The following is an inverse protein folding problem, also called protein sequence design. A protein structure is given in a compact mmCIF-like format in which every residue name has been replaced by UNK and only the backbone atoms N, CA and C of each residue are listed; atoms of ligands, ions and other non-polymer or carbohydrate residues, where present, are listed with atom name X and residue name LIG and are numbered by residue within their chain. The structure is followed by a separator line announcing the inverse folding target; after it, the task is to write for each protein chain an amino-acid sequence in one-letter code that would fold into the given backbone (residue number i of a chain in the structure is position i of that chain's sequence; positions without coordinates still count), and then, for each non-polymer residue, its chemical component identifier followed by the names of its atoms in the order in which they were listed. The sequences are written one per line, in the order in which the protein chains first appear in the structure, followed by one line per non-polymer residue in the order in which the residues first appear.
data_IF_136695687601
#
_entry.id   IF_136695687601
#
_cell.length_a   1.000
_cell.length_b   1.000
_cell.length_c   1.000
_cell.angle_alpha   90.00
_cell.angle_beta   90.00
_cell.angle_gamma   90.00
#
_symmetry.space_group_name_H-M   'P 1'
#
loop_
_entity.id
_entity.type
_entity.pdbx_description
1 polymer ?
#
# COMPACT_ATOMS: atom_id res chain seq x y z
N UNK A 1 -3.44 -10.67 28.19
CA UNK A 1 -2.12 -10.81 27.49
C UNK A 1 -2.08 -9.85 26.27
N UNK A 2 -3.28 -9.87 25.67
CA UNK A 2 -3.25 -9.33 23.92
C UNK A 2 -3.38 -7.38 24.38
N UNK A 3 -4.03 -7.42 25.51
CA UNK A 3 -4.39 -5.60 25.79
C UNK A 3 -2.76 -4.77 26.48
N UNK A 4 -2.12 -5.71 26.96
CA UNK A 4 -0.28 -5.13 27.82
C UNK A 4 0.40 -5.01 26.09
N UNK A 5 0.19 -6.12 25.29
CA UNK A 5 0.94 -6.02 23.70
C UNK A 5 0.69 -5.04 23.11
N UNK A 6 -0.63 -4.71 22.96
CA UNK A 6 -1.22 -3.60 22.14
C UNK A 6 -0.47 -1.83 22.46
N UNK A 7 -0.24 -1.96 23.59
CA UNK A 7 -0.23 -0.54 24.41
C UNK A 7 1.43 -0.34 24.03
N UNK A 8 2.32 -1.59 24.44
CA UNK A 8 4.01 -1.42 24.10
C UNK A 8 4.14 -0.99 22.47
N UNK A 9 2.48 -1.58 21.80
CA UNK A 9 3.22 -1.35 20.10
C UNK A 9 2.76 0.04 19.56
N UNK A 10 1.45 0.94 20.29
CA UNK A 10 1.23 1.81 20.13
C UNK A 10 2.51 2.82 20.90
N UNK A 11 3.16 2.38 21.81
CA UNK A 11 4.29 3.27 22.04
C UNK A 11 5.54 3.27 21.42
N UNK A 12 6.07 1.90 20.65
CA UNK A 12 6.76 1.87 20.03
C UNK A 12 6.23 2.57 18.53
N UNK A 13 5.31 2.52 18.28
CA UNK A 13 4.92 3.62 16.77
C UNK A 13 5.07 5.12 17.01
N UNK A 14 4.93 5.62 18.43
CA UNK A 14 4.87 7.06 18.55
C UNK A 14 6.59 7.19 18.76
N UNK A 15 7.21 6.37 19.23
CA UNK A 15 8.68 6.93 19.63
C UNK A 15 9.45 5.70 18.71
N UNK A 16 9.47 5.13 17.67
CA UNK A 16 10.69 4.54 16.63
C UNK A 16 9.69 3.50 15.55
N UNK A 17 8.68 4.97 14.42
CA UNK A 17 7.86 4.27 13.56
C UNK A 17 9.31 3.46 12.37
N UNK A 18 10.62 3.84 12.84
CA UNK A 18 11.66 2.80 11.78
C UNK A 18 12.29 1.82 11.92
N UNK A 19 11.55 0.94 13.26
CA UNK A 19 11.50 -0.14 13.06
C UNK A 19 11.56 -1.26 12.24
N UNK A 20 12.22 -1.84 11.62
CA UNK A 20 12.69 -2.33 10.37
C UNK A 20 12.49 -4.32 11.00
N UNK A 21 11.24 -4.23 9.81
CA UNK A 21 10.95 -5.95 9.78
C UNK A 21 10.91 -6.79 8.54
N UNK A 22 11.09 -8.01 8.28
CA UNK A 22 11.01 -9.07 7.13
C UNK A 22 9.62 -8.57 6.86
N UNK A 23 9.90 -8.56 5.17
CA UNK A 23 8.57 -8.85 4.48
C UNK A 23 8.27 -9.84 4.16
N UNK A 24 7.21 -10.31 5.09
CA UNK A 24 7.04 -11.80 4.88
C UNK A 24 8.42 -13.05 5.37
N UNK A 25 8.78 -13.96 4.58
CA UNK A 25 9.82 -14.51 4.88
C UNK A 25 11.21 -14.06 4.46
N UNK A 26 11.10 -13.52 3.40
CA UNK A 26 12.21 -12.41 2.60
C UNK A 26 12.91 -11.69 3.43
N UNK A 27 14.26 -11.48 2.84
CA UNK A 27 15.40 -10.88 3.35
C UNK A 27 15.11 -9.34 2.93
N UNK A 28 14.43 -9.12 2.34
CA UNK A 28 14.17 -7.43 2.26
C UNK A 28 13.27 -7.14 3.84
N UNK A 29 13.87 -5.97 4.22
CA UNK A 29 13.61 -5.56 5.88
C UNK A 29 13.04 -4.04 5.07
N UNK A 30 11.55 -3.94 5.59
CA UNK A 30 10.86 -2.30 5.44
C UNK A 30 10.77 -2.57 6.88
N UNK A 31 10.99 -0.85 6.90
CA UNK A 31 9.97 0.25 7.92
C UNK A 31 8.45 -0.31 8.16
N UNK A 32 7.94 -0.64 9.52
CA UNK A 32 6.59 -1.08 10.02
C UNK A 32 5.62 0.05 9.55
N UNK A 33 5.87 1.36 9.04
CA UNK A 33 5.14 2.09 8.59
C UNK A 33 5.74 2.58 6.87
N UNK A 34 4.80 2.30 6.24
CA UNK A 34 5.38 3.01 4.46
C UNK A 34 4.48 4.33 4.39
N UNK A 35 4.99 5.31 3.75
CA UNK A 35 4.31 6.15 2.98
C UNK A 35 3.62 5.89 1.40
N UNK A 36 2.38 5.64 1.31
CA UNK A 36 1.86 5.99 0.59
C UNK A 36 0.93 7.37 -0.45
N UNK A 37 1.16 7.36 -1.51
CA UNK A 37 1.16 8.50 -2.68
C UNK A 37 0.12 9.03 -3.02
N UNK A 38 -0.85 7.97 -2.96
CA UNK A 38 -2.47 7.79 -3.17
C UNK A 38 -2.69 9.31 -3.28
N UNK A 39 -3.81 9.77 -3.85
CA UNK A 39 -4.93 10.79 -3.58
C UNK A 39 -3.87 12.15 -4.15
N UNK A 40 -2.63 12.21 -3.26
CA UNK A 40 -1.70 13.58 -2.74
C UNK A 40 -1.26 14.09 -3.34
N UNK A 41 -0.21 13.12 -3.72
CA UNK A 41 1.18 13.39 -4.64
C UNK A 41 0.68 13.54 -6.35
N UNK A 42 1.44 15.03 -6.78
CA UNK A 42 0.91 15.20 -8.18
C UNK A 42 -0.70 15.64 -8.26
N UNK A 43 -1.44 15.52 -7.29
CA UNK A 43 -2.86 16.11 -7.18
C UNK A 43 -3.22 16.86 -5.97
N UNK A 44 -3.70 16.24 -5.03
CA UNK A 44 -4.66 16.67 -3.94
C UNK A 44 -3.46 17.92 -3.09
N UNK A 45 -2.02 17.74 -3.03
CA UNK A 45 -1.16 18.68 -2.48
C UNK A 45 -0.10 19.24 -3.43
N UNK A 46 0.59 19.61 -3.19
CA UNK A 46 1.91 20.58 -3.59
C UNK A 46 2.95 19.63 -3.57
N UNK A 47 3.97 19.67 -4.21
CA UNK A 47 5.11 19.05 -4.49
C UNK A 47 5.97 19.68 -3.30
N UNK A 48 5.63 20.82 -2.99
CA UNK A 48 6.43 20.74 -1.35
C UNK A 48 6.23 20.49 -0.45
N UNK A 49 4.82 20.46 -0.17
CA UNK A 49 4.43 19.43 0.95
C UNK A 49 4.98 17.73 0.89
N UNK A 50 4.85 17.58 -0.66
CA UNK A 50 5.06 16.37 -0.81
C UNK A 50 6.72 15.87 -0.81
N UNK A 51 7.13 16.73 -0.93
CA UNK A 51 8.90 16.70 -0.22
C UNK A 51 9.34 16.39 1.32
N UNK A 52 7.74 17.71 1.54
CA UNK A 52 8.17 17.67 3.27
C UNK A 52 7.91 16.50 3.78
N UNK A 53 6.53 15.95 3.27
CA UNK A 53 6.29 14.53 3.76
C UNK A 53 7.04 13.22 3.85
N UNK A 54 7.51 13.01 2.27
CA UNK A 54 8.53 12.20 2.10
C UNK A 54 10.09 12.73 2.81
N UNK A 55 10.35 13.86 3.33
CA UNK A 55 11.85 14.13 4.18
C UNK A 55 11.29 14.03 5.71
N UNK A 56 9.98 13.71 6.08
CA UNK A 56 9.91 13.60 7.22
C UNK A 56 9.56 12.09 7.82
N UNK A 57 8.93 11.51 6.41
CA UNK A 57 9.05 9.66 6.92
C UNK A 57 10.18 9.09 6.79
N UNK A 58 11.07 9.98 5.83
CA UNK A 58 12.81 8.73 5.54
C UNK A 58 13.78 9.41 7.05
N UNK A 59 13.83 10.53 7.65
CA UNK A 59 14.13 11.27 8.94
C UNK A 59 13.73 10.08 10.29
N UNK A 60 12.24 10.13 9.81
CA UNK A 60 11.64 9.03 11.04
C UNK A 60 12.46 7.46 10.84
N UNK A 61 13.10 7.30 9.73
CA UNK A 61 13.48 5.67 9.45
C UNK A 61 12.43 4.76 8.88
N UNK A 62 11.45 5.75 8.16
CA UNK A 62 10.44 5.25 7.35
C UNK A 62 11.63 4.91 5.90
N UNK A 63 11.31 3.52 5.66
CA UNK A 63 12.17 3.03 4.47
C UNK A 63 11.37 2.86 3.28
N UNK A 64 9.97 2.49 3.27
CA UNK A 64 8.91 2.27 2.38
C UNK A 64 8.25 3.39 1.87
N UNK A 65 8.69 3.80 0.61
CA UNK A 65 7.79 4.41 -0.19
C UNK A 65 6.83 3.93 -1.46
N UNK A 66 5.35 3.77 -1.51
CA UNK A 66 4.46 3.09 -2.33
C UNK A 66 3.72 3.97 -3.22
N UNK A 67 3.83 3.60 -4.69
CA UNK A 67 2.90 4.66 -6.01
C UNK A 67 2.37 3.69 -6.47
N UNK A 68 1.92 4.06 -7.80
CA UNK A 68 1.29 3.55 -9.06
C UNK A 68 1.15 4.36 -10.19
N UNK A 69 1.76 3.00 -11.60
CA UNK A 69 1.46 4.38 -12.88
C UNK A 69 0.07 4.99 -12.90
N UNK A 70 -1.28 4.39 -12.58
CA UNK A 70 -2.45 5.22 -12.53
C UNK A 70 -2.00 6.54 -11.17
N UNK A 71 -1.68 6.91 -10.45
CA UNK A 71 -2.07 7.57 -9.48
C UNK A 71 -1.08 9.38 -10.23
N UNK A 72 -2.71 9.69 -9.78
CA UNK A 72 -2.45 11.16 -10.94
C UNK A 72 -2.30 10.65 -12.00
N UNK A 73 -2.61 9.84 -13.14
CA UNK A 73 -2.01 9.54 -14.11
C UNK A 73 -0.70 9.47 -14.56
N UNK A 74 0.64 9.39 -13.55
CA UNK A 74 1.58 8.86 -13.40
C UNK A 74 2.32 10.33 -12.62
N UNK A 75 1.89 11.14 -11.97
CA UNK A 75 2.17 12.48 -11.72
C UNK A 75 2.39 12.28 -10.31
N UNK A 76 1.94 11.06 -10.05
CA UNK A 76 2.66 10.48 -8.12
C UNK A 76 4.24 9.93 -8.05
N UNK A 77 4.25 9.65 -9.73
CA UNK A 77 5.91 8.85 -9.63
C UNK A 77 6.63 9.79 -10.16
N UNK A 78 6.45 10.78 -11.02
CA UNK A 78 7.02 11.89 -11.56
C UNK A 78 7.40 12.64 -9.78
N UNK A 79 6.64 13.23 -9.33
CA UNK A 79 6.93 13.92 -7.77
C UNK A 79 7.65 12.96 -6.90
N UNK A 80 7.75 11.51 -6.74
CA UNK A 80 8.31 11.17 -5.77
C UNK A 80 9.96 10.80 -6.61
N UNK A 81 9.95 10.74 -7.73
CA UNK A 81 11.14 10.72 -8.51
C UNK A 81 12.13 11.99 -8.22
N UNK A 82 11.37 13.05 -8.44
CA UNK A 82 12.03 14.39 -8.29
C UNK A 82 12.15 14.61 -6.65
N UNK A 83 11.93 14.30 -5.89
CA UNK A 83 11.72 14.42 -4.30
C UNK A 83 12.80 13.66 -4.10
N UNK A 84 13.23 12.49 -4.37
CA UNK A 84 14.19 11.57 -4.38
C UNK A 84 15.31 11.70 -4.93
N UNK A 85 15.46 11.69 -6.11
CA UNK A 85 16.56 12.49 -7.29
C UNK A 85 17.33 13.99 -6.44
N UNK A 86 16.26 14.75 -5.73
CA UNK A 86 16.77 16.17 -5.44
C UNK A 86 17.42 15.89 -3.80
N UNK A 87 16.61 14.95 -2.84
CA UNK A 87 17.16 14.49 -1.87
C UNK A 87 18.68 13.62 -2.15
N UNK A 88 18.63 13.34 -3.04
CA UNK A 88 20.30 12.47 -3.47
C UNK A 88 20.47 11.66 -2.12
N UNK A 89 19.03 10.98 -1.77
CA UNK A 89 19.44 9.68 -0.38
C UNK A 89 20.02 8.67 -1.61
N UNK A 90 20.97 7.89 -0.64
CA UNK A 90 21.70 6.72 -1.03
C UNK A 90 20.34 5.52 -1.75
N UNK A 91 20.30 5.18 -2.85
CA UNK A 91 19.35 4.36 -3.46
C UNK A 91 18.86 2.84 -2.56
N UNK A 92 20.22 2.70 -2.12
CA UNK A 92 20.42 1.79 -1.15
C UNK A 92 19.27 1.56 0.11
N UNK A 93 19.28 2.70 0.64
CA UNK A 93 18.79 2.81 2.19
C UNK A 93 17.06 3.20 2.06
N UNK A 94 16.22 2.78 0.64
CA UNK A 94 14.99 3.16 0.71
C UNK A 94 14.51 2.31 -0.21
N UNK A 95 13.51 1.56 0.07
CA UNK A 95 12.21 0.85 -0.80
C UNK A 95 11.26 1.93 -1.43
N UNK A 96 11.27 1.50 -3.09
CA UNK A 96 10.24 2.19 -3.37
C UNK A 96 9.49 0.69 -4.30
N UNK A 97 7.81 0.57 -3.90
CA UNK A 97 7.47 0.48 -4.82
C UNK A 97 6.21 1.11 -5.51
N UNK A 98 5.75 0.34 -6.67
CA UNK A 98 4.82 0.80 -8.00
C UNK A 98 4.39 -0.27 -8.32
N UNK A 99 3.22 -0.13 -8.71
CA UNK A 99 1.75 -1.14 -9.46
C UNK A 99 1.55 -0.87 -10.68
N UNK A 100 1.20 -1.84 -11.45
CA UNK A 100 0.51 -1.78 -12.86
C UNK A 100 -0.54 -3.05 -12.86
N UNK A 101 -0.96 -2.05 -13.57
CA UNK A 101 -2.63 -2.29 -14.40
C UNK A 101 -3.79 -1.15 -15.15
N UNK A 102 -3.05 -0.30 -15.02
CA UNK A 102 -3.22 1.27 -16.08
C UNK A 102 -2.57 2.27 -16.36
N UNK A 103 -2.09 1.79 -17.43
CA UNK A 103 -1.47 3.05 -17.75
C UNK A 103 -1.56 4.17 -18.73
N UNK A 104 -2.64 3.41 -19.48
CA UNK A 104 -3.10 3.96 -20.33
C UNK A 104 -4.48 4.38 -20.98
N UNK A 105 -5.08 4.83 -22.19
CA UNK A 105 -6.32 4.88 -22.79
C UNK A 105 -5.93 3.77 -23.53
N UNK A 106 -5.42 3.73 -24.28
CA UNK A 106 -5.42 2.19 -25.28
C UNK A 106 -5.80 0.84 -24.62
N UNK A 107 -6.46 -0.26 -25.24
CA UNK A 107 -7.08 -1.58 -25.14
C UNK A 107 -5.41 -2.06 -24.34
N UNK A 108 -4.28 -1.93 -24.81
CA UNK A 108 -3.30 -2.33 -25.03
C UNK A 108 -2.37 -1.57 -23.73
N UNK A 109 -2.63 -0.63 -23.19
CA UNK A 109 -2.30 0.14 -22.20
C UNK A 109 -2.59 -0.61 -20.19
N UNK A 110 -3.55 -1.31 -20.59
CA UNK A 110 -3.85 -1.77 -18.94
C UNK A 110 -3.58 -3.21 -19.00
N UNK A 111 -4.20 -3.62 -17.84
CA UNK A 111 -4.01 -5.23 -17.68
C UNK A 111 -2.87 -5.81 -17.18
N UNK A 112 -2.56 -6.80 -16.98
CA UNK A 112 -1.72 -7.61 -16.93
C UNK A 112 -0.81 -8.62 -17.73
N UNK A 113 -1.26 -8.57 -19.22
CA UNK A 113 -0.56 -8.95 -20.24
C UNK A 113 1.20 -8.82 -20.33
N UNK A 114 1.60 -9.39 -20.85
CA UNK A 114 3.20 -9.25 -20.43
C UNK A 114 3.62 -7.93 -21.13
N UNK A 115 3.16 -7.43 -22.33
CA UNK A 115 3.72 -5.97 -22.90
C UNK A 115 2.86 -5.28 -21.78
N UNK A 116 2.13 -5.50 -20.84
CA UNK A 116 1.75 -4.35 -20.30
C UNK A 116 2.38 -4.11 -19.34
N UNK A 117 2.98 -4.79 -18.48
CA UNK A 117 3.67 -5.52 -17.85
C UNK A 117 5.16 -4.43 -17.38
N UNK A 118 5.75 -4.93 -18.63
CA UNK A 118 7.13 -4.57 -19.26
C UNK A 118 7.04 -3.00 -19.05
N UNK A 119 5.91 -2.76 -20.35
CA UNK A 119 5.88 -1.25 -21.28
C UNK A 119 5.70 -0.22 -19.57
N UNK A 120 5.27 -0.69 -19.04
CA UNK A 120 4.44 0.20 -17.87
C UNK A 120 5.17 0.00 -16.51
N UNK A 121 6.19 -1.19 -16.62
CA UNK A 121 7.23 -0.45 -15.59
C UNK A 121 7.91 -0.37 -15.74
N UNK A 122 8.50 -0.11 -17.17
CA UNK A 122 9.54 1.14 -17.92
C UNK A 122 9.48 2.57 -17.96
N UNK A 123 8.03 2.61 -18.36
CA UNK A 123 7.28 3.82 -18.31
C UNK A 123 7.38 4.78 -16.96
N UNK A 124 6.98 3.96 -15.76
CA UNK A 124 6.96 4.19 -14.27
C UNK A 124 8.38 3.89 -14.01
N UNK A 125 9.22 3.72 -14.55
CA UNK A 125 11.09 3.56 -13.95
C UNK A 125 11.04 5.33 -14.20
N UNK A 126 10.95 5.43 -15.97
CA UNK A 126 11.37 6.78 -15.83
C UNK A 126 10.35 7.87 -15.32
N UNK A 127 9.29 7.53 -15.07
CA UNK A 127 8.76 8.57 -14.08
C UNK A 127 9.37 8.71 -13.10
N UNK A 128 9.78 7.92 -12.48
CA UNK A 128 10.57 7.31 -11.20
C UNK A 128 11.95 8.29 -11.21
N UNK A 129 12.59 8.55 -12.25
CA UNK A 129 14.11 8.66 -12.38
C UNK A 129 15.15 7.43 -11.83
N UNK A 130 14.21 5.87 -11.70
CA UNK A 130 15.32 4.95 -10.91
C UNK A 130 15.45 3.96 -12.09
N UNK A 131 16.51 3.53 -12.18
CA UNK A 131 17.26 2.29 -12.82
C UNK A 131 16.35 1.07 -12.61
N UNK A 132 15.73 0.71 -11.18
CA UNK A 132 14.67 -0.45 -10.26
C UNK A 132 13.92 0.19 -9.62
N UNK A 133 12.78 -0.55 -9.28
CA UNK A 133 12.19 -0.47 -8.17
C UNK A 133 12.01 -1.63 -6.83
N UNK A 134 11.74 -1.47 -5.81
CA UNK A 134 12.41 -2.89 -4.98
C UNK A 134 11.45 -4.00 -4.80
N UNK A 135 9.75 -3.43 -5.41
CA UNK A 135 8.48 -4.10 -5.61
C UNK A 135 7.81 -3.44 -6.33
N UNK A 136 7.61 -4.41 -7.50
CA UNK A 136 6.62 -4.16 -8.30
C UNK A 136 5.57 -4.86 -8.49
N UNK A 137 4.43 -4.35 -8.03
CA UNK A 137 2.49 -5.07 -7.60
C UNK A 137 1.49 -5.20 -8.93
N UNK A 138 1.04 -6.56 -8.66
CA UNK A 138 -0.32 -6.08 -9.80
C UNK A 138 -0.84 -5.90 -9.37
N UNK A 139 -1.70 -4.77 -9.60
CA UNK A 139 -2.47 -3.73 -8.80
C UNK A 139 -4.00 -4.38 -8.91
N UNK A 140 -4.66 -4.99 -9.28
CA UNK A 140 -5.72 -6.09 -9.08
C UNK A 140 -5.34 -7.14 -10.05
N UNK A 141 -6.23 -8.23 -9.73
CA UNK A 141 -6.02 -9.23 -11.04
C UNK A 141 -6.32 -8.89 -12.30
N UNK A 142 -6.41 -9.45 -13.03
CA UNK A 142 -6.25 -9.21 -14.58
C UNK A 142 -7.03 -11.06 -15.05
N UNK A 143 -8.34 -10.91 -15.29
CA UNK A 143 -8.99 -12.19 -15.40
C UNK A 143 -9.31 -12.82 -17.12
N UNK A 144 -8.72 -11.57 -17.75
CA UNK A 144 -8.43 -11.76 -19.46
C UNK A 144 -6.98 -12.56 -19.63
N UNK A 145 -5.97 -12.50 -18.98
CA UNK A 145 -4.81 -12.80 -18.98
C UNK A 145 -4.24 -14.21 -18.15
N UNK A 146 -3.75 -15.23 -18.51
CA UNK A 146 -3.25 -16.48 -18.00
C UNK A 146 -2.79 -15.88 -16.94
N UNK A 147 -2.64 -16.98 -15.79
CA UNK A 147 -1.93 -16.53 -14.35
C UNK A 147 -0.50 -17.24 -14.87
N UNK A 148 0.06 -17.88 -15.77
CA UNK A 148 0.97 -18.58 -16.22
C UNK A 148 1.72 -16.86 -17.02
N UNK A 149 1.41 -16.12 -18.09
CA UNK A 149 1.43 -15.32 -18.51
C UNK A 149 2.06 -13.97 -17.24
N UNK A 150 1.27 -13.72 -16.55
CA UNK A 150 0.98 -12.79 -15.71
C UNK A 150 2.68 -12.95 -14.87
N UNK A 151 3.04 -14.39 -14.17
CA UNK A 151 3.72 -14.97 -13.30
C UNK A 151 5.44 -14.70 -14.10
N UNK A 152 4.98 -15.27 -15.41
CA UNK A 152 6.35 -15.13 -16.29
C UNK A 152 6.42 -13.97 -16.95
N UNK A 153 5.62 -12.69 -16.84
CA UNK A 153 6.14 -11.17 -17.04
C UNK A 153 6.83 -10.25 -16.07
N UNK A 154 6.49 -11.14 -14.57
CA UNK A 154 6.49 -10.71 -13.65
C UNK A 154 8.17 -11.10 -13.08
N UNK A 155 8.48 -12.93 -13.97
CA UNK A 155 9.77 -13.47 -13.11
C UNK A 155 10.97 -12.01 -14.27
N UNK A 156 10.69 -12.19 -15.42
CA UNK A 156 11.22 -11.87 -16.51
C UNK A 156 11.76 -10.38 -16.42
N UNK A 157 10.71 -8.75 -15.51
CA UNK A 157 11.28 -7.87 -15.07
C UNK A 157 12.28 -8.02 -13.97
N UNK A 158 12.02 -8.96 -13.32
CA UNK A 158 13.02 -9.40 -11.95
C UNK A 158 13.93 -9.66 -12.54
N UNK A 159 14.57 -10.60 -14.05
CA UNK A 159 15.47 -11.14 -14.24
C UNK A 159 16.06 -10.15 -15.01
N UNK A 160 15.42 -9.32 -15.75
CA UNK A 160 16.10 -7.83 -16.06
C UNK A 160 16.39 -6.69 -15.31
N UNK A 161 16.44 -6.71 -13.81
CA UNK A 161 17.11 -5.71 -12.87
C UNK A 161 16.15 -4.56 -12.74
N UNK A 162 14.77 -4.63 -13.78
CA UNK A 162 13.95 -4.08 -13.38
C UNK A 162 12.99 -3.57 -12.24
N UNK A 163 13.27 -4.52 -11.17
CA UNK A 163 12.45 -4.74 -9.96
C UNK A 163 13.25 -5.66 -9.24
N UNK A 164 13.53 -5.90 -8.04
CA UNK A 164 13.94 -6.89 -7.18
C UNK A 164 13.34 -8.00 -6.91
N UNK A 165 11.74 -7.56 -6.35
CA UNK A 165 10.86 -8.47 -6.22
C UNK A 165 9.50 -7.87 -6.67
N UNK A 166 8.29 -8.62 -6.88
CA UNK A 166 6.85 -8.60 -6.96
C UNK A 166 5.68 -8.82 -6.16
N UNK A 167 4.96 -8.39 -6.58
CA UNK A 167 3.76 -8.36 -5.56
C UNK A 167 2.24 -8.71 -5.75
N UNK A 168 1.41 -8.96 -5.20
CA UNK A 168 -0.26 -9.06 -5.05
C UNK A 168 -0.84 -7.59 -5.02
N UNK A 169 -2.14 -7.22 -5.23
CA UNK A 169 -2.93 -6.21 -4.47
C UNK A 169 -4.45 -6.77 -4.86
N UNK A 170 -5.19 -6.60 -4.02
CA UNK A 170 -6.50 -7.35 -3.95
C UNK A 170 -6.69 -8.14 -4.43
N UNK A 171 -5.74 -9.61 -4.50
CA UNK A 171 -6.34 -10.91 -5.11
C UNK A 171 -6.68 -11.74 -4.19
N UNK A 172 -6.95 -12.88 -4.35
CA UNK A 172 -7.99 -13.59 -3.43
C UNK A 172 -6.89 -14.53 -3.01
N UNK A 173 -7.07 -15.19 -1.92
CA UNK A 173 -6.14 -16.14 -1.41
C UNK A 173 -6.07 -17.37 -2.41
N UNK A 174 -6.92 -17.84 -3.37
CA UNK A 174 -6.91 -18.78 -4.10
C UNK A 174 -5.52 -18.12 -5.51
N UNK A 175 -5.92 -17.07 -5.57
CA UNK A 175 -5.26 -16.23 -7.03
C UNK A 175 -3.76 -16.65 -6.85
N UNK A 176 -3.66 -15.86 -5.33
CA UNK A 176 -1.87 -15.87 -4.76
C UNK A 176 -1.31 -17.31 -4.98
N UNK A 177 -2.50 -18.65 -4.42
CA UNK A 177 -1.92 -19.67 -4.44
C UNK A 177 -1.20 -20.40 -5.98
N UNK A 178 -2.63 -19.78 -6.68
CA UNK A 178 -2.18 -19.85 -8.37
C UNK A 178 -1.05 -19.07 -8.93
N UNK A 179 -0.49 -18.46 -8.48
CA UNK A 179 0.30 -17.24 -8.70
C UNK A 179 1.52 -18.47 -8.41
N UNK A 180 1.40 -18.73 -7.01
CA UNK A 180 2.54 -19.84 -6.67
C UNK A 180 3.06 -21.04 -7.17
N UNK A 181 1.74 -21.78 -7.10
CA UNK A 181 1.65 -23.14 -7.77
C UNK A 181 2.85 -22.79 -9.38
N UNK A 182 1.61 -22.06 -10.27
CA UNK A 182 2.79 -21.84 -11.48
C UNK A 182 4.00 -21.73 -11.41
N UNK A 183 4.61 -20.32 -10.55
CA UNK A 183 6.24 -20.39 -9.81
C UNK A 183 6.52 -21.44 -9.84
N UNK A 184 6.04 -22.55 -8.97
CA UNK A 184 6.75 -23.91 -8.19
C UNK A 184 6.96 -24.85 -9.46
N UNK A 185 5.81 -25.41 -10.57
CA UNK A 185 5.71 -25.58 -11.72
C UNK A 185 6.41 -25.11 -12.70
N UNK A 186 6.92 -23.72 -13.21
CA UNK A 186 7.22 -23.51 -13.84
C UNK A 186 8.97 -23.28 -13.63
N UNK A 187 9.05 -22.95 -12.19
CA UNK A 187 10.45 -22.54 -11.93
C UNK A 187 10.62 -21.40 -11.91
N UNK A 188 9.68 -20.37 -11.74
CA UNK A 188 9.36 -18.97 -12.18
C UNK A 188 9.53 -18.61 -10.46
N UNK A 189 9.89 -17.11 -10.55
CA UNK A 189 9.89 -16.23 -9.28
C UNK A 189 8.27 -15.86 -8.40
N UNK A 190 8.10 -16.71 -7.51
CA UNK A 190 6.69 -16.96 -6.99
C UNK A 190 6.55 -14.72 -6.37
N UNK A 191 5.30 -14.10 -5.83
CA UNK A 191 5.11 -13.17 -5.73
C UNK A 191 5.57 -13.18 -3.40
N UNK A 192 6.09 -12.15 -3.21
CA UNK A 192 6.38 -11.69 -1.93
C UNK A 192 5.63 -11.51 -1.05
N UNK A 193 4.68 -10.78 -1.39
CA UNK A 193 3.55 -10.34 -0.49
C UNK A 193 2.52 -9.58 -1.33
N UNK A 194 1.42 -9.86 -0.62
CA UNK A 194 -0.11 -9.18 -1.17
C UNK A 194 -0.26 -7.59 -0.17
N UNK A 195 -0.64 -7.00 -0.80
CA UNK A 195 -0.57 -5.24 -0.55
C UNK A 195 -2.73 -4.96 -0.46
N UNK A 196 -3.26 -5.10 0.76
CA UNK A 196 -4.54 -5.27 0.78
C UNK A 196 -4.83 -4.13 2.50
N UNK A 197 -6.22 -4.30 1.81
CA UNK A 197 -7.10 -3.37 2.82
C UNK A 197 -7.22 -4.13 3.81
N UNK A 198 -6.77 -3.64 5.14
CA UNK A 198 -6.71 -3.16 6.54
C UNK A 198 -7.25 -2.30 7.21
N UNK A 199 -8.47 -2.01 8.23
CA UNK A 199 -8.63 -1.48 9.45
C UNK A 199 -9.80 -1.97 10.10
N UNK A 200 -10.56 -1.05 10.99
CA UNK A 200 -10.94 -1.59 11.80
C UNK A 200 -12.48 -1.99 11.49
N UNK A 201 -12.80 -1.66 10.27
CA UNK A 201 -14.05 -1.97 9.54
C UNK A 201 -13.78 -3.11 7.91
N UNK A 202 -12.29 -3.41 8.23
CA UNK A 202 -12.00 -4.21 6.49
C UNK A 202 -11.12 -5.16 7.91
N UNK A 203 -11.67 -6.53 8.12
CA UNK A 203 -10.28 -7.35 9.04
C UNK A 203 -10.66 -8.43 8.07
N UNK A 204 -11.49 -9.36 7.46
CA UNK A 204 -11.38 -10.61 7.29
C UNK A 204 -9.99 -11.07 6.70
N UNK A 205 -9.80 -9.99 5.30
CA UNK A 205 -8.54 -11.10 4.40
C UNK A 205 -7.20 -11.13 5.51
N UNK A 206 -7.08 -10.00 6.33
CA UNK A 206 -5.83 -9.96 7.13
C UNK A 206 -5.75 -11.10 8.48
N UNK A 207 -6.83 -10.82 8.93
CA UNK A 207 -6.77 -11.94 9.88
C UNK A 207 -7.17 -13.26 10.45
N UNK A 208 -7.88 -13.45 9.10
CA UNK A 208 -8.53 -15.18 8.83
C UNK A 208 -7.81 -15.74 7.41
N UNK A 209 -7.52 -15.19 6.51
CA UNK A 209 -7.03 -16.19 5.65
C UNK A 209 -5.77 -15.64 5.27
N UNK A 210 -4.68 -14.61 5.28
CA UNK A 210 -3.48 -14.49 4.52
C UNK A 210 -2.50 -15.24 6.08
N UNK A 211 -3.02 -15.76 6.99
CA UNK A 211 -2.05 -15.78 8.05
C UNK A 211 -1.51 -17.67 8.07
N UNK A 212 -2.62 -17.92 6.83
CA UNK A 212 -2.31 -19.32 6.35
C UNK A 212 -1.52 -19.28 5.45
N UNK A 213 -2.24 -18.49 4.74
CA UNK A 213 -0.80 -18.27 2.87
C UNK A 213 0.26 -17.84 4.16
N UNK A 214 0.42 -16.96 4.71
CA UNK A 214 1.99 -16.97 5.19
C UNK A 214 2.40 -17.84 5.66
N UNK A 215 1.80 -18.90 6.63
CA UNK A 215 2.58 -20.46 6.70
C UNK A 215 2.53 -21.41 5.84
N UNK A 216 1.78 -21.40 4.92
CA UNK A 216 2.27 -22.27 4.11
C UNK A 216 3.29 -21.60 3.18
N UNK A 217 3.38 -20.64 2.67
CA UNK A 217 4.04 -20.25 1.04
C UNK A 217 5.14 -18.92 1.78
N UNK A 218 4.84 -17.98 3.07
CA UNK A 218 6.01 -17.11 3.50
C UNK A 218 5.60 -16.13 2.81
N UNK A 219 4.50 -15.35 2.09
CA UNK A 219 4.33 -14.14 1.88
C UNK A 219 4.09 -13.17 2.63
N UNK A 220 4.65 -11.86 2.95
CA UNK A 220 4.24 -11.07 3.26
C UNK A 220 3.16 -10.27 3.32
N UNK A 221 2.15 -9.66 4.08
CA UNK A 221 1.68 -8.89 4.19
C UNK A 221 1.84 -6.73 4.26
N UNK A 222 1.45 -6.13 3.19
CA UNK A 222 1.57 -4.83 2.86
C UNK A 222 -0.19 -4.08 3.19
N UNK A 223 -0.49 -3.52 4.39
CA UNK A 223 -1.96 -3.27 4.02
C UNK A 223 -1.85 -1.88 3.74
N UNK A 224 -3.08 -1.66 2.98
CA UNK A 224 -3.23 -0.26 3.05
C UNK A 224 -4.50 0.67 3.64
N UNK A 225 -4.75 1.48 3.24
CA UNK A 225 -6.14 2.57 3.98
C UNK A 225 -6.46 2.19 5.11
N UNK A 226 -5.31 2.25 6.12
CA UNK A 226 -5.56 2.13 7.74
C UNK A 226 -6.13 3.30 8.50
N UNK A 227 -6.54 3.80 7.78
CA UNK A 227 -7.63 4.77 8.38
C UNK A 227 -9.33 4.95 7.37
N UNK A 228 -8.99 4.36 6.61
CA UNK A 228 -10.41 3.55 5.83
C UNK A 228 -10.35 4.88 5.04
N UNK A 229 -9.74 5.04 4.42
CA UNK A 229 -9.62 6.82 3.71
C UNK A 229 -9.97 8.32 4.33
N UNK A 230 -10.13 8.58 5.82
CA UNK A 230 -9.48 9.03 6.84
C UNK A 230 -11.28 8.73 7.36
N UNK A 231 -11.80 8.29 7.25
CA UNK A 231 -12.90 7.87 8.11
C UNK A 231 -12.69 7.73 9.78
N UNK A 232 -11.66 6.91 10.00
CA UNK A 232 -11.13 6.43 11.40
C UNK A 232 -10.61 7.32 11.62
N UNK A 233 -10.60 9.12 11.66
CA UNK A 233 -10.30 10.04 12.23
C UNK A 233 -10.85 10.68 12.82
N UNK A 234 -12.18 10.07 12.83
CA UNK A 234 -13.90 11.03 13.42
C UNK A 234 -14.35 12.58 12.80
N UNK A 235 -13.49 13.16 11.61
CA UNK A 235 -13.38 14.18 10.81
C UNK A 235 -14.88 14.08 9.85
N UNK A 236 -15.60 12.97 10.04
CA UNK A 236 -16.67 13.41 9.10
C UNK A 236 -18.09 12.70 10.31
N UNK A 237 -18.05 12.95 11.47
CA UNK A 237 -19.28 12.94 12.56
C UNK A 237 -20.01 13.92 11.84
N UNK A 238 -19.79 15.01 11.86
CA UNK A 238 -20.61 15.95 11.64
C UNK A 238 -20.82 16.45 9.89
N UNK A 239 -20.97 15.71 9.15
CA UNK A 239 -20.90 15.37 7.43
C UNK A 239 -19.50 15.46 6.79
N UNK A 240 -19.97 16.15 5.77
CA UNK A 240 -18.55 16.50 5.02
C UNK A 240 -17.42 17.53 4.34
N UNK A 241 -16.18 17.50 5.69
CA UNK A 241 -15.43 18.75 5.80
C UNK A 241 -14.95 18.77 4.39
N UNK A 242 -14.81 20.42 3.89
CA UNK A 242 -14.61 20.85 2.45
C UNK A 242 -13.56 20.48 1.91
N UNK A 243 -12.51 20.20 2.71
CA UNK A 243 -10.83 19.52 2.23
C UNK A 243 -10.38 18.75 2.45
N UNK A 244 -11.67 17.75 2.85
CA UNK A 244 -11.51 16.47 3.27
C UNK A 244 -11.14 15.75 1.64
N UNK A 245 -11.12 14.10 1.83
CA UNK A 245 -11.09 13.44 0.85
C UNK A 245 -12.34 13.09 0.14
N UNK A 246 -13.36 13.23 0.77
CA UNK A 246 -14.95 12.84 0.44
C UNK A 246 -15.01 13.83 -0.31
N UNK A 247 -14.63 15.20 -0.43
CA UNK A 247 -15.41 16.34 -0.76
C UNK A 247 -14.45 16.68 -2.56
N UNK A 248 -13.39 15.93 -2.40
CA UNK A 248 -12.49 16.08 -3.74
C UNK A 248 -13.64 15.53 -5.17
N UNK A 249 -12.71 16.11 -6.11
CA UNK A 249 -13.57 15.67 -7.77
C UNK A 249 -13.10 14.06 -8.03
N UNK A 250 -14.37 13.30 -8.05
CA UNK A 250 -13.81 11.79 -8.79
C UNK A 250 -13.86 11.06 -7.34
N UNK A 251 -14.15 11.80 -5.62
CA UNK A 251 -14.21 10.80 -4.57
C UNK A 251 -15.75 10.89 -4.45
N UNK A 252 -16.77 11.30 -5.35
CA UNK A 252 -18.21 10.94 -4.90
C UNK A 252 -18.27 9.57 -4.10
N UNK A 253 -18.18 8.28 -4.64
CA UNK A 253 -18.12 7.08 -4.08
C UNK A 253 -17.79 7.05 -2.68
N UNK A 254 -16.66 7.80 -2.23
CA UNK A 254 -16.44 8.21 -0.54
C UNK A 254 -17.41 9.12 0.14
N UNK A 255 -17.80 9.83 -0.51
CA UNK A 255 -18.72 10.65 0.36
C UNK A 255 -20.28 9.95 0.47
N UNK A 256 -20.20 9.28 -0.80
CA UNK A 256 -21.87 7.85 -0.30
C UNK A 256 -21.24 7.22 0.73
N UNK A 257 -20.54 6.85 0.54
CA UNK A 257 -20.28 5.76 1.66
C UNK A 257 -20.41 6.42 3.21
N UNK A 258 -19.71 7.54 3.37
CA UNK A 258 -19.84 8.00 4.68
C UNK A 258 -21.51 8.57 5.03
N UNK A 259 -21.89 8.95 3.67
CA UNK A 259 -23.15 9.62 4.11
C UNK A 259 -24.52 8.60 4.06
N UNK A 260 -23.95 7.33 3.91
CA UNK A 260 -25.26 6.40 3.87
C UNK A 260 -25.05 5.61 5.32
N UNK A 261 -25.96 4.93 5.52
CA UNK A 261 -26.49 4.19 6.47
C UNK A 261 -25.25 3.51 7.71
N UNK A 262 -24.44 3.21 6.79
CA UNK A 262 -23.35 1.86 7.22
C UNK A 262 -22.19 3.14 7.68
N UNK A 263 -21.92 4.04 6.75
CA UNK A 263 -21.11 4.70 7.23
C UNK A 263 -21.43 5.71 8.48
N UNK A 264 -22.85 6.10 9.07
CA UNK A 264 -23.34 6.79 10.28
C UNK A 264 -23.19 5.93 10.92
N UNK A 265 -23.62 4.63 10.87
CA UNK A 265 -23.29 3.25 11.76
C UNK A 265 -21.63 2.91 12.03
N UNK A 266 -20.93 3.42 11.28
CA UNK A 266 -19.35 3.67 11.80
C UNK A 266 -19.21 4.73 12.73
N UNK A 267 -19.50 5.88 12.16
CA UNK A 267 -19.15 7.07 12.56
C UNK A 267 -19.73 6.99 14.64
N UNK A 268 -21.30 6.22 14.25
CA UNK A 268 -20.90 6.29 16.05
C UNK A 268 -20.34 5.39 16.65
N UNK A 269 -19.80 4.03 16.27
CA UNK A 269 -19.11 3.20 16.95
C UNK A 269 -17.37 4.10 17.06
N UNK A 270 -17.23 4.81 16.28
CA UNK A 270 -15.87 6.00 16.25
C UNK A 270 -15.92 6.88 17.45
N UNK A 271 -17.50 6.87 17.71
CA UNK A 271 -17.69 7.97 19.14
C UNK A 271 -16.93 6.67 20.65
N UNK A 272 -17.11 6.11 20.49
CA UNK A 272 -17.16 5.09 21.46
C UNK A 272 -15.60 4.83 21.38
N UNK A 273 -14.85 4.99 20.63
CA UNK A 273 -13.50 4.31 20.06
C UNK A 273 -12.56 5.94 20.85
N UNK A 274 -12.94 6.90 20.28
CA UNK A 274 -12.44 8.29 20.80
C UNK A 274 -12.37 8.29 22.59
N UNK A 275 -13.39 7.78 22.88
CA UNK A 275 -13.71 7.63 24.44
C UNK A 275 -12.02 6.55 24.88
N UNK A 276 -11.76 5.95 24.12
CA UNK A 276 -11.48 5.18 23.75
C UNK A 276 -9.63 5.19 23.87
N UNK A 277 -9.33 6.22 22.67
CA UNK A 277 -8.20 6.62 22.75
C UNK A 277 -7.53 7.38 23.87
N UNK A 278 -8.85 8.16 23.83
CA UNK A 278 -8.23 9.51 25.07
C UNK A 278 -7.95 8.49 26.41
N UNK A 279 -7.97 7.74 26.60
CA UNK A 279 -7.68 6.97 27.92
C UNK A 279 -5.88 6.18 27.40
N UNK A 280 -5.60 6.11 26.65
CA UNK A 280 -4.37 6.22 25.77
C UNK A 280 -3.51 7.39 25.95
N UNK A 281 -3.77 8.29 26.08
CA UNK A 281 -3.30 9.64 25.50
C UNK A 281 -3.39 9.36 24.02
N UNK A 282 -3.81 8.83 23.52
CA UNK A 282 -3.40 8.80 21.31
C UNK A 282 -4.87 9.45 20.73
N UNK A 283 -4.39 10.03 20.17
CA UNK A 283 -6.01 10.25 18.86
C UNK A 283 -6.33 9.20 17.96
N UNK A 284 -7.98 8.95 18.26
CA UNK A 284 -8.53 8.04 17.01
C UNK A 284 -7.72 7.08 15.95
N UNK A 285 -6.88 8.12 15.33
CA UNK A 285 -6.00 8.28 13.83
C UNK A 285 -4.30 7.27 14.81
N UNK A 286 -4.19 7.64 15.38
CA UNK A 286 -2.74 6.85 16.46
C UNK A 286 -3.18 5.15 16.48
N UNK A 287 -4.66 5.65 17.24
CA UNK A 287 -5.10 4.09 17.86
C UNK A 287 -5.35 3.44 16.86
N UNK A 288 -6.15 3.43 16.13
CA UNK A 288 -6.28 2.72 14.60
C UNK A 288 -5.07 2.45 13.89
N UNK A 289 -4.06 2.90 13.48
CA UNK A 289 -3.14 2.56 13.25
C UNK A 289 -2.31 1.69 13.80
N UNK A 290 -2.06 1.77 15.03
CA UNK A 290 -1.54 0.58 16.53
C UNK A 290 -2.48 -0.53 16.25
N UNK A 291 -3.54 -0.81 16.58
CA UNK A 291 -4.34 -1.78 15.97
C UNK A 291 -3.96 -2.68 15.27
N UNK A 292 -3.76 -2.09 13.94
CA UNK A 292 -3.72 -2.66 12.75
C UNK A 292 -2.10 -3.19 12.34
N UNK A 293 -1.19 -3.27 13.24
CA UNK A 293 -0.36 -3.62 13.90
C UNK A 293 -0.44 -4.98 14.51
N UNK A 294 -1.34 -5.39 15.29
CA UNK A 294 -1.53 -6.65 16.17
C UNK A 294 -1.68 -8.23 15.19
N UNK A 295 -1.75 -8.06 14.21
CA UNK A 295 -2.32 -9.27 13.07
C UNK A 295 -1.21 -9.07 11.86
N UNK A 296 -0.52 -8.38 11.74
CA UNK A 296 0.87 -8.79 10.92
C UNK A 296 1.81 -9.35 11.32
#
# INVERSE_FOLDING_TARGET
MRFKIFILELYRLQNQPGELQNLGRNGLRVSQLGLGTWVTFGGQISDDIAEELVTIAYENGINLFDTAEVYAAGKAETTLGKILKKKNWKRSTYIVSTKLYWGGKAETEKGLSRKHIIEGLKSSLERLQLDYVDIVFANKLDSSAPMEEIVRAFTQVINNNLCFYWGTSRWSPMEIMEAYSIARQFNLIPPICEQTEYHLFQREKVEIFLPDIFKKIGIGTMTWSPLACGLLTGKYDDGVPLHSRAALKGYGWLKDKVLNDEGRKQQDKLRELTILASKFDCTLAQLAIGENKYFL
#
